data_IF_668949277436
#
_entry.id   IF_668949277436
#
_cell.length_a   1.000
_cell.length_b   1.000
_cell.length_c   1.000
_cell.angle_alpha   90.00
_cell.angle_beta   90.00
_cell.angle_gamma   90.00
#
_symmetry.space_group_name_H-M   'P 1'
#
loop_
_entity.id
_entity.type
_entity.pdbx_description
1 polymer ?
#
# COMPACT_ATOMS: atom_id res chain seq x y z
N UNK A 1 19.39 18.40 -2.34
CA UNK A 1 17.83 18.33 -1.84
C UNK A 1 16.46 18.38 -2.13
N UNK A 2 16.15 17.14 -2.16
CA UNK A 2 14.88 16.67 -3.08
C UNK A 2 13.67 17.47 -1.94
N UNK A 3 12.62 18.17 -2.63
CA UNK A 3 11.47 19.03 -2.16
C UNK A 3 10.62 17.62 -2.13
N UNK A 4 10.08 18.06 -1.02
CA UNK A 4 8.71 16.62 -0.28
C UNK A 4 7.72 16.67 -1.61
N UNK A 5 7.41 17.84 -2.48
CA UNK A 5 6.01 17.74 -3.31
C UNK A 5 7.28 16.48 -4.70
N UNK A 6 8.42 16.53 -4.80
CA UNK A 6 8.83 15.81 -6.05
C UNK A 6 8.81 14.38 -5.01
N UNK A 7 9.49 14.47 -3.84
CA UNK A 7 9.14 13.02 -3.44
C UNK A 7 7.53 12.16 -3.04
N UNK A 8 6.58 13.52 -2.85
CA UNK A 8 5.51 12.70 -3.01
C UNK A 8 4.84 12.72 -4.58
N UNK A 9 5.07 13.04 -5.74
CA UNK A 9 4.48 13.09 -7.29
C UNK A 9 5.08 11.58 -7.70
N UNK A 10 6.65 11.45 -7.29
CA UNK A 10 7.19 10.07 -7.64
C UNK A 10 7.02 8.88 -6.74
N UNK A 11 6.12 9.41 -6.02
CA UNK A 11 5.40 8.15 -5.19
C UNK A 11 4.13 7.75 -5.51
N UNK A 12 3.89 8.61 -5.84
CA UNK A 12 2.23 8.45 -6.24
C UNK A 12 2.46 7.96 -7.55
N UNK A 13 3.18 8.07 -8.37
CA UNK A 13 3.40 7.65 -9.63
C UNK A 13 3.63 6.32 -9.73
N UNK A 14 4.83 5.66 -8.79
CA UNK A 14 4.96 4.19 -8.26
C UNK A 14 4.12 3.29 -8.07
N UNK A 15 3.10 4.51 -6.89
CA UNK A 15 2.05 3.59 -6.74
C UNK A 15 0.89 2.96 -7.89
N UNK A 16 0.75 4.18 -8.80
CA UNK A 16 -0.71 4.25 -10.10
C UNK A 16 0.04 3.37 -10.75
N UNK A 17 1.46 2.76 -11.23
CA UNK A 17 2.28 1.98 -12.28
C UNK A 17 2.62 1.11 -11.44
N UNK A 18 2.65 0.41 -10.36
CA UNK A 18 3.12 -0.41 -9.89
C UNK A 18 2.79 -2.11 -10.63
N UNK A 19 3.81 -2.72 -10.99
CA UNK A 19 3.71 -3.91 -10.99
C UNK A 19 4.33 -4.66 -10.46
N UNK A 20 4.68 -6.25 -10.53
CA UNK A 20 5.54 -6.98 -9.67
C UNK A 20 6.82 -7.06 -9.74
N UNK A 21 7.20 -6.68 -11.13
CA UNK A 21 8.98 -6.34 -11.55
C UNK A 21 9.14 -4.99 -10.70
N UNK A 22 8.21 -4.35 -10.23
CA UNK A 22 8.63 -2.92 -9.81
C UNK A 22 9.07 -3.07 -8.34
N UNK A 23 8.71 -4.28 -7.73
CA UNK A 23 9.05 -4.39 -6.48
C UNK A 23 10.50 -4.26 -6.02
N UNK A 24 11.55 -4.39 -7.04
CA UNK A 24 12.69 -4.63 -6.49
C UNK A 24 13.32 -2.60 -6.47
N UNK A 25 12.68 -1.83 -7.01
CA UNK A 25 12.44 -0.99 -6.84
C UNK A 25 11.98 -0.20 -5.42
N UNK A 26 11.50 -0.73 -4.59
CA UNK A 26 11.00 -0.19 -3.28
C UNK A 26 12.14 0.61 -2.15
N UNK A 27 13.44 0.23 -2.41
CA UNK A 27 14.51 1.14 -1.42
C UNK A 27 14.50 2.81 -2.44
N UNK A 28 14.25 2.46 -3.56
CA UNK A 28 13.75 3.82 -3.73
C UNK A 28 13.11 4.95 -3.01
N UNK A 29 11.78 4.36 -2.86
CA UNK A 29 10.97 5.25 -2.33
C UNK A 29 10.89 5.06 -0.64
N UNK A 30 11.19 4.05 -0.06
CA UNK A 30 10.90 3.46 1.37
C UNK A 30 12.48 3.44 2.33
N UNK A 31 12.32 4.23 3.22
CA UNK A 31 13.67 3.29 4.00
C UNK A 31 13.56 2.80 4.43
N UNK A 32 15.10 2.53 5.16
CA UNK A 32 15.20 0.89 4.86
C UNK A 32 14.48 0.46 6.38
N UNK A 33 14.11 1.12 7.14
CA UNK A 33 13.85 0.72 8.14
C UNK A 33 11.91 1.19 8.26
N UNK A 34 11.03 1.83 7.19
CA UNK A 34 10.05 2.12 6.85
C UNK A 34 9.16 1.32 7.70
N UNK A 35 8.44 1.91 8.31
CA UNK A 35 7.04 1.21 8.99
C UNK A 35 5.40 1.37 7.61
N UNK A 36 5.51 0.35 7.48
CA UNK A 36 3.79 0.56 6.60
C UNK A 36 2.66 -0.75 7.21
N UNK A 37 1.65 0.01 7.42
CA UNK A 37 0.77 -0.38 8.18
C UNK A 37 -0.69 -0.62 7.71
N UNK A 38 -1.23 -1.01 7.73
CA UNK A 38 -3.02 -1.46 6.43
C UNK A 38 -3.88 -2.10 7.49
N UNK A 39 -5.28 -2.13 7.29
CA UNK A 39 -6.14 -2.87 8.25
C UNK A 39 -5.57 -4.22 8.48
N UNK A 40 -4.64 -4.82 8.00
CA UNK A 40 -4.14 -6.71 8.15
C UNK A 40 -2.62 -6.80 8.42
N UNK A 41 -2.05 -5.70 8.37
CA UNK A 41 -0.54 -5.58 8.06
C UNK A 41 -0.07 -4.84 9.23
N UNK A 42 0.91 -4.61 10.03
CA UNK A 42 1.78 -3.83 10.51
C UNK A 42 3.38 -4.27 10.67
N UNK A 43 4.21 -3.69 9.43
CA UNK A 43 5.69 -4.97 9.42
C UNK A 43 6.19 -3.62 9.26
N UNK A 44 7.98 -3.56 9.33
CA UNK A 44 9.05 -2.55 9.25
C UNK A 44 10.26 -3.40 8.75
N UNK A 45 10.52 -2.36 7.55
CA UNK A 45 11.70 -2.62 7.16
C UNK A 45 11.01 -3.10 5.28
N UNK A 46 12.20 -3.01 4.55
CA UNK A 46 12.17 -2.77 3.03
C UNK A 46 11.47 -4.45 2.61
N UNK A 47 12.24 -5.17 3.67
CA UNK A 47 11.89 -6.41 3.15
C UNK A 47 10.46 -6.82 3.65
N UNK A 48 9.91 -6.73 4.57
CA UNK A 48 8.89 -7.14 5.09
C UNK A 48 8.07 -6.37 4.44
N UNK A 49 7.89 -5.07 3.74
CA UNK A 49 6.93 -4.48 2.87
C UNK A 49 7.16 -5.36 1.55
N UNK A 50 8.36 -5.30 0.88
CA UNK A 50 8.44 -6.41 0.63
C UNK A 50 6.91 -7.55 -0.17
N UNK A 51 7.23 -8.33 0.70
CA UNK A 51 6.36 -9.49 1.10
C UNK A 51 5.26 -9.22 1.20
N UNK A 52 4.50 -8.01 1.91
CA UNK A 52 2.74 -7.79 2.13
C UNK A 52 2.39 -7.62 0.25
N UNK A 53 3.81 -6.69 -0.29
CA UNK A 53 3.02 -6.29 -1.76
C UNK A 53 3.12 -7.34 -2.77
N UNK A 54 4.15 -8.42 -2.75
CA UNK A 54 4.58 -9.12 -3.14
C UNK A 54 3.23 -10.44 -3.47
N UNK A 55 2.97 -10.42 -1.81
CA UNK A 55 1.54 -11.06 -1.18
C UNK A 55 0.74 -10.64 -2.37
N UNK A 56 0.13 -9.58 -2.80
CA UNK A 56 -0.80 -9.05 -2.75
C UNK A 56 -0.66 -9.28 -4.24
N UNK A 57 -0.02 -9.05 -5.21
CA UNK A 57 0.24 -10.00 -6.65
C UNK A 57 0.40 -10.96 -7.16
N UNK A 58 0.54 -12.02 -5.78
CA UNK A 58 0.16 -13.57 -6.11
C UNK A 58 -1.40 -13.50 -5.80
N UNK A 59 -2.17 -13.16 -4.78
CA UNK A 59 -3.81 -13.12 -4.81
C UNK A 59 -4.69 -12.43 -5.43
N UNK A 60 -3.95 -11.48 -5.53
CA UNK A 60 -5.10 -10.62 -6.75
C UNK A 60 -4.62 -10.59 -8.22
N UNK A 61 -5.40 -10.70 -9.19
CA UNK A 61 -5.68 -10.04 -10.75
C UNK A 61 -5.55 -8.98 -10.90
N UNK A 62 -4.11 -8.27 -11.47
CA UNK A 62 -4.38 -6.73 -11.98
C UNK A 62 -4.92 -5.89 -10.70
N UNK A 63 -4.06 -6.20 -9.44
CA UNK A 63 -4.63 -5.27 -8.63
C UNK A 63 -3.61 -3.24 -9.27
N UNK A 64 -4.81 -2.34 -8.59
CA UNK A 64 -4.36 -1.40 -9.31
C UNK A 64 -4.75 -0.28 -7.94
N UNK A 65 -4.14 0.78 -7.99
CA UNK A 65 -4.08 1.96 -7.46
C UNK A 65 -4.30 3.05 -8.22
N UNK A 66 -5.54 4.10 -8.07
CA UNK A 66 -5.96 5.05 -8.49
C UNK A 66 -6.03 6.23 -7.77
N UNK A 67 -5.27 7.40 -7.61
CA UNK A 67 -5.08 8.38 -6.46
C UNK A 67 -5.97 9.64 -7.32
N UNK A 68 -7.00 9.90 -6.12
CA UNK A 68 -7.80 10.96 -6.57
C UNK A 68 -7.39 12.23 -6.29
N UNK A 69 -6.79 12.39 -5.17
CA UNK A 69 -6.37 13.45 -4.09
C UNK A 69 -5.09 13.52 -3.29
N UNK A 70 -4.71 14.35 -3.48
CA UNK A 70 -2.97 14.08 -2.06
C UNK A 70 -2.86 15.61 -1.58
N UNK A 71 -2.57 15.64 -0.73
CA UNK A 71 -2.43 16.82 0.12
C UNK A 71 -0.98 16.59 1.07
N UNK A 72 -0.18 17.96 0.74
CA UNK A 72 1.18 18.05 1.53
C UNK A 72 1.35 19.03 3.18
N UNK A 73 1.60 18.61 3.68
CA UNK A 73 2.01 19.41 4.75
C UNK A 73 2.97 18.89 5.62
N UNK A 74 3.79 19.67 5.05
CA UNK A 74 5.70 19.34 5.77
C UNK A 74 5.62 18.19 5.75
N UNK A 75 5.99 17.56 6.13
CA UNK A 75 6.51 16.00 5.98
C UNK A 75 5.63 15.08 5.47
N UNK A 76 4.39 15.41 6.05
CA UNK A 76 3.34 13.90 5.89
C UNK A 76 2.27 14.33 4.82
N UNK A 77 1.90 13.71 3.99
CA UNK A 77 1.30 13.91 2.70
C UNK A 77 0.06 12.87 3.36
N UNK A 78 -1.11 13.55 3.04
CA UNK A 78 -2.40 12.41 2.87
C UNK A 78 -2.94 12.13 1.13
N UNK A 79 -3.07 10.84 1.05
CA UNK A 79 -3.28 10.50 -0.54
C UNK A 79 -4.57 9.79 -0.09
N UNK A 80 -5.62 10.09 -1.24
CA UNK A 80 -6.95 9.55 -1.17
C UNK A 80 -6.55 8.86 -2.00
N UNK A 81 -7.28 7.22 -2.07
CA UNK A 81 -6.99 6.74 -3.22
C UNK A 81 -8.23 5.47 -3.50
N UNK A 82 -8.77 4.89 -4.71
CA UNK A 82 -9.44 3.59 -5.02
C UNK A 82 -8.49 2.64 -5.21
N UNK A 83 -8.73 1.42 -4.81
CA UNK A 83 -8.17 0.03 -5.26
C UNK A 83 -8.71 -0.51 -5.93
N UNK A 84 -8.39 -1.42 -6.72
CA UNK A 84 -8.99 -2.44 -7.78
C UNK A 84 -8.38 -3.56 -7.61
N UNK A 85 -9.24 -4.56 -8.16
CA UNK A 85 -8.23 -5.88 -8.09
C UNK A 85 -9.01 -6.91 -8.63
N UNK A 86 -8.72 -8.45 -9.15
CA UNK A 86 -9.61 -9.33 -8.87
C UNK A 86 -9.57 -10.52 -8.30
N UNK A 87 -10.51 -10.98 -7.74
CA UNK A 87 -9.63 -12.66 -7.47
C UNK A 87 -10.83 -13.65 -7.57
N UNK A 88 -11.15 -14.89 -8.09
CA UNK A 88 -11.51 -15.85 -8.54
C UNK A 88 -13.23 -15.18 -9.72
N UNK A 89 -12.56 -14.21 -10.97
CA UNK A 89 -13.34 -13.52 -11.43
C UNK A 89 -14.40 -12.41 -11.45
N UNK A 90 -14.06 -12.05 -10.21
CA UNK A 90 -14.91 -10.93 -9.04
C UNK A 90 -13.96 -9.42 -9.05
N UNK A 91 -15.05 -8.77 -9.30
CA UNK A 91 -13.62 -7.35 -9.21
C UNK A 91 -14.20 -7.08 -7.53
N UNK A 92 -12.63 -6.20 -7.06
CA UNK A 92 -12.85 -5.96 -5.87
C UNK A 92 -12.50 -4.55 -6.29
N UNK A 93 -13.03 -3.65 -5.42
CA UNK A 93 -13.24 -2.02 -5.34
C UNK A 93 -12.75 -1.34 -3.57
N UNK A 94 -11.96 -0.85 -3.41
CA UNK A 94 -12.00 -0.32 -1.81
C UNK A 94 -11.49 1.07 -2.28
N UNK A 95 -12.10 2.03 -1.29
CA UNK A 95 -11.55 3.59 -1.05
C UNK A 95 -10.89 3.68 0.35
N UNK A 96 -9.51 3.75 0.32
CA UNK A 96 -8.99 4.85 1.68
C UNK A 96 -8.41 5.49 1.19
N UNK A 97 -7.51 5.97 2.39
CA UNK A 97 -6.72 7.13 2.76
C UNK A 97 -4.93 6.39 2.93
N UNK A 98 -4.48 6.87 2.30
CA UNK A 98 -3.19 6.36 3.52
C UNK A 98 -2.59 7.98 4.19
N UNK A 99 -1.72 7.83 5.05
CA UNK A 99 -0.89 8.95 5.58
C UNK A 99 0.74 8.36 5.34
N UNK A 100 1.19 9.30 4.98
CA UNK A 100 2.66 8.83 4.35
C UNK A 100 3.72 9.82 5.07
N UNK A 101 4.55 9.28 5.98
CA UNK A 101 6.07 10.45 6.33
C UNK A 101 6.50 10.58 5.42
N UNK A 102 7.23 11.34 5.65
CA UNK A 102 8.87 11.87 4.37
C UNK A 102 10.14 12.00 5.10
N UNK A 103 11.22 11.11 5.07
CA UNK A 103 12.25 11.57 5.75
C UNK A 103 13.19 13.10 5.08
N UNK A 104 14.20 13.00 5.72
CA UNK A 104 15.05 14.68 4.83
C UNK A 104 15.52 13.98 3.77
N UNK A 105 15.98 12.79 3.03
CA UNK A 105 16.25 12.11 2.37
C UNK A 105 14.81 12.25 0.97
N UNK A 106 13.97 11.74 1.07
CA UNK A 106 12.69 12.21 0.56
C UNK A 106 11.98 10.81 0.49
N UNK A 107 12.45 10.13 1.49
CA UNK A 107 11.92 9.19 0.92
C UNK A 107 10.83 8.52 2.19
N UNK A 108 10.00 7.69 2.36
CA UNK A 108 8.93 7.20 3.11
C UNK A 108 9.45 6.33 4.26
N UNK A 109 9.14 7.32 5.12
CA UNK A 109 9.97 6.46 6.67
C UNK A 109 8.72 5.90 7.59
N UNK A 110 7.12 5.92 6.57
CA UNK A 110 5.73 5.75 7.41
C UNK A 110 4.91 5.36 6.52
N UNK A 111 4.26 4.53 6.36
CA UNK A 111 2.98 4.76 5.34
C UNK A 111 2.09 3.59 5.93
N UNK A 112 0.83 4.25 6.60
CA UNK A 112 -0.27 4.09 7.35
C UNK A 112 -1.37 4.20 6.65
N UNK A 113 -2.31 2.92 6.23
CA UNK A 113 -3.76 3.15 5.52
C UNK A 113 -4.58 2.69 6.09
N UNK A 114 -5.94 3.95 6.04
CA UNK A 114 -6.94 3.59 6.78
C UNK A 114 -8.25 3.58 5.75
N UNK A 115 -8.69 2.27 5.59
CA UNK A 115 -9.94 1.93 5.28
C UNK A 115 -11.24 0.96 6.31
N UNK A 116 -12.03 0.70 5.61
CA UNK A 116 -12.75 0.14 6.43
C UNK A 116 -12.74 -1.47 5.91
N UNK A 117 -12.04 -2.23 6.08
CA UNK A 117 -12.04 -3.50 5.75
C UNK A 117 -13.30 -4.17 6.29
N UNK A 118 -14.03 -4.43 7.26
CA UNK A 118 -14.84 -4.61 7.74
C UNK A 118 -16.46 -4.76 6.78
N UNK A 119 -16.29 -3.39 6.09
CA UNK A 119 -17.76 -3.35 5.05
C UNK A 119 -17.67 -3.38 3.61
N UNK A 120 -16.54 -3.20 3.86
CA UNK A 120 -15.15 -3.88 2.87
C UNK A 120 -14.91 -5.15 1.62
N UNK A 121 -14.70 -5.47 2.92
CA UNK A 121 -13.95 -7.00 2.55
C UNK A 121 -14.93 -8.34 3.17
N UNK A 122 -15.20 -7.59 4.48
CA UNK A 122 -15.98 -9.27 4.94
C UNK A 122 -17.90 -9.51 4.45
N UNK A 123 -18.21 -8.31 4.09
CA UNK A 123 -19.30 -7.67 3.27
C UNK A 123 -19.48 -8.78 1.83
N UNK A 124 -18.29 -8.75 1.25
CA UNK A 124 -18.32 -8.97 -0.28
C UNK A 124 -18.21 -9.93 -0.69
N UNK A 125 -16.97 -10.64 0.24
CA UNK A 125 -16.39 -12.08 -0.49
C UNK A 125 -16.06 -12.88 0.48
N UNK A 126 -16.62 -14.27 0.21
CA UNK A 126 -16.42 -15.25 0.95
C UNK A 126 -15.19 -15.76 0.97
N UNK A 127 -14.53 -15.15 -0.35
CA UNK A 127 -12.91 -15.59 -0.34
C UNK A 127 -12.12 -15.00 -0.13
N UNK A 128 -12.35 -14.28 0.46
CA UNK A 128 -11.01 -12.50 1.07
C UNK A 128 -10.84 -13.46 2.38
N UNK A 129 -11.86 -14.09 3.20
CA UNK A 129 -11.60 -14.46 4.80
C UNK A 129 -10.40 -15.29 4.63
N UNK A 130 -10.14 -16.15 3.44
CA UNK A 130 -8.73 -17.12 3.34
C UNK A 130 -7.69 -16.30 2.90
N UNK A 131 -7.72 -15.25 1.76
CA UNK A 131 -6.93 -14.24 1.88
C UNK A 131 -6.22 -13.31 3.33
N UNK A 132 -7.63 -12.97 3.91
CA UNK A 132 -7.20 -11.87 5.35
C UNK A 132 -6.82 -13.47 5.97
N UNK A 133 -7.07 -14.04 6.03
CA UNK A 133 -6.56 -15.16 7.29
C UNK A 133 -4.92 -15.28 7.19
N UNK A 134 -5.09 -16.00 5.80
CA UNK A 134 -3.20 -15.80 5.00
C UNK A 134 -2.26 -14.57 5.41
N UNK A 135 -2.68 -13.40 5.03
CA UNK A 135 -1.99 -12.10 5.67
C UNK A 135 -2.14 -12.06 7.23
N UNK A 136 -2.74 -12.39 7.48
CA UNK A 136 -2.87 -12.21 9.11
C UNK A 136 -1.94 -13.31 10.09
N UNK A 137 -1.89 -14.28 9.65
CA UNK A 137 -1.00 -15.72 10.13
C UNK A 137 -0.14 -14.93 9.79
N UNK A 138 0.51 -14.73 8.66
CA UNK A 138 1.85 -14.13 8.10
C UNK A 138 2.43 -13.36 8.92
N UNK A 139 1.53 -12.30 9.44
CA UNK A 139 2.21 -10.87 9.99
C UNK A 139 2.08 -11.40 11.56
N UNK A 140 1.29 -12.28 12.22
CA UNK A 140 1.31 -12.96 13.33
C UNK A 140 2.45 -13.66 13.99
N UNK A 141 3.44 -13.94 12.80
CA UNK A 141 4.55 -15.32 12.84
C UNK A 141 5.93 -13.97 12.80
#
# INVERSE_FOLDING_TARGET
MISRQHALNSYIIFFEQMKREDLVRLPEFFADQARFKDPFNDVTGIEQINKVFHHMFEVLDTPKFIIYEAVLESDVAYIKWNFTGASNAKQLKFVGLSRVVFNDRGLVSEHVDYWDASEQFYMKLPVIGSILRFIRNKAAN
#
